data_IF_214526783033
#
_entry.id   IF_214526783033
#
_cell.length_a   1.000
_cell.length_b   1.000
_cell.length_c   1.000
_cell.angle_alpha   90.00
_cell.angle_beta   90.00
_cell.angle_gamma   90.00
#
_symmetry.space_group_name_H-M   'P 1'
#
loop_
_entity.id
_entity.type
_entity.pdbx_description
1 polymer ?
#
# COMPACT_ATOMS: atom_id res chain seq x y z
N UNK A 1 29.27 12.38 14.23
CA UNK A 1 28.59 11.97 15.33
C UNK A 1 27.11 11.82 15.20
N UNK A 2 26.00 12.59 14.42
CA UNK A 2 24.86 11.77 14.18
C UNK A 2 24.52 10.91 13.54
N UNK A 3 25.53 10.79 12.37
CA UNK A 3 25.09 9.01 11.74
C UNK A 3 25.55 8.33 11.87
N UNK A 4 26.17 8.10 13.21
CA UNK A 4 26.74 6.74 13.73
C UNK A 4 26.32 6.57 14.83
N UNK A 5 25.54 7.91 15.81
CA UNK A 5 24.35 7.17 16.23
C UNK A 5 22.91 6.93 16.08
N UNK A 6 22.66 6.97 14.90
CA UNK A 6 21.31 6.71 14.04
C UNK A 6 21.38 5.16 13.37
N UNK A 7 22.59 4.94 13.32
CA UNK A 7 23.36 3.20 12.37
C UNK A 7 22.94 2.81 14.20
N UNK A 8 23.67 3.20 15.10
CA UNK A 8 23.51 1.98 16.43
C UNK A 8 22.34 1.89 17.05
N UNK A 9 21.45 3.05 16.58
CA UNK A 9 19.88 3.17 17.17
C UNK A 9 19.41 2.16 16.17
N UNK A 10 19.17 2.14 15.06
CA UNK A 10 18.56 1.04 13.41
C UNK A 10 18.79 -0.25 13.79
N UNK A 11 20.08 -0.90 14.57
CA UNK A 11 20.26 -2.11 14.80
C UNK A 11 19.97 -2.45 16.17
N UNK A 12 19.46 -1.52 17.17
CA UNK A 12 19.02 -1.77 18.58
C UNK A 12 17.24 -1.72 18.92
N UNK A 13 16.36 -1.39 17.34
CA UNK A 13 15.16 -1.30 17.24
C UNK A 13 14.69 -2.72 17.03
N UNK A 14 13.60 -2.73 18.05
CA UNK A 14 12.81 -3.92 18.52
C UNK A 14 12.04 -4.91 16.75
N UNK A 15 11.81 -3.99 16.16
CA UNK A 15 11.25 -4.01 15.30
C UNK A 15 12.30 -4.31 13.66
N UNK A 16 13.43 -4.42 14.33
CA UNK A 16 14.46 -4.77 12.85
C UNK A 16 14.22 -5.44 11.76
N UNK A 17 14.42 -6.54 12.56
CA UNK A 17 14.03 -8.22 11.87
C UNK A 17 12.74 -8.05 11.16
N UNK A 18 11.87 -7.86 11.68
CA UNK A 18 9.99 -7.56 10.63
C UNK A 18 10.21 -7.02 9.68
N UNK A 19 11.10 -5.75 9.68
CA UNK A 19 11.23 -4.69 8.74
C UNK A 19 11.83 -5.09 7.75
N UNK A 20 13.28 -6.18 7.93
CA UNK A 20 14.38 -6.31 7.36
C UNK A 20 13.55 -7.64 6.28
N UNK A 21 12.72 -8.56 7.04
CA UNK A 21 12.01 -9.75 6.35
C UNK A 21 11.25 -9.03 5.43
N UNK A 22 10.24 -7.87 5.72
CA UNK A 22 9.12 -7.72 4.76
C UNK A 22 9.78 -6.90 3.57
N UNK A 23 11.10 -5.81 4.07
CA UNK A 23 11.90 -5.81 2.35
C UNK A 23 12.30 -6.46 1.80
N UNK A 24 12.84 -7.70 2.14
CA UNK A 24 13.43 -8.98 1.85
C UNK A 24 12.15 -9.77 0.89
N UNK A 25 11.33 -9.88 1.32
CA UNK A 25 10.09 -11.07 1.01
C UNK A 25 9.67 -9.99 -0.67
N UNK A 26 9.17 -8.68 0.33
CA UNK A 26 8.70 -7.94 -0.73
C UNK A 26 9.74 -7.68 -2.24
N UNK A 27 10.81 -7.51 -1.69
CA UNK A 27 12.09 -7.20 -3.36
C UNK A 27 11.47 -8.54 -4.01
N UNK A 28 11.75 -10.00 -3.22
CA UNK A 28 11.71 -10.93 -3.99
C UNK A 28 10.67 -10.70 -4.51
N UNK A 29 9.56 -10.82 -4.55
CA UNK A 29 8.06 -10.91 -5.11
C UNK A 29 8.10 -10.19 -6.08
N UNK A 30 8.66 -8.27 -6.18
CA UNK A 30 8.77 -8.15 -6.79
C UNK A 30 9.43 -8.15 -8.25
N UNK A 31 11.02 -8.81 -8.03
CA UNK A 31 11.70 -9.18 -8.79
C UNK A 31 11.32 -10.37 -9.87
N UNK A 32 10.42 -11.50 -8.85
CA UNK A 32 9.18 -12.37 -9.64
C UNK A 32 8.72 -11.50 -10.38
N UNK A 33 7.64 -11.01 -9.94
CA UNK A 33 6.63 -10.25 -11.16
C UNK A 33 7.00 -9.79 -12.22
N UNK A 34 8.79 -8.96 -11.90
CA UNK A 34 9.26 -8.38 -13.19
C UNK A 34 9.59 -9.59 -13.95
N UNK A 35 10.42 -11.08 -13.31
CA UNK A 35 11.25 -11.48 -14.32
C UNK A 35 9.61 -13.29 -15.03
N UNK A 36 8.90 -13.12 -13.97
CA UNK A 36 7.73 -14.14 -14.62
C UNK A 36 6.75 -13.55 -15.26
N UNK A 37 6.28 -12.26 -15.87
CA UNK A 37 5.50 -11.61 -16.48
C UNK A 37 6.06 -10.71 -16.76
N UNK A 38 5.85 -9.53 -16.53
CA UNK A 38 6.41 -7.99 -17.26
C UNK A 38 7.71 -7.84 -18.31
N UNK A 39 8.44 -8.85 -17.86
CA UNK A 39 9.59 -8.67 -18.87
C UNK A 39 9.35 -9.42 -20.29
N UNK A 40 8.60 -10.48 -20.20
CA UNK A 40 8.76 -11.67 -20.83
C UNK A 40 7.10 -10.68 -21.83
N UNK A 41 6.13 -10.35 -21.40
CA UNK A 41 5.47 -9.33 -21.69
C UNK A 41 5.64 -7.66 -22.30
N UNK A 42 6.89 -7.51 -22.61
CA UNK A 42 7.56 -6.41 -22.90
C UNK A 42 6.48 -5.40 -22.19
N UNK A 43 5.97 -5.01 -20.79
CA UNK A 43 5.00 -4.11 -20.15
C UNK A 43 5.83 -3.51 -19.39
N UNK A 44 5.99 -2.43 -19.14
CA UNK A 44 7.15 -1.38 -18.45
C UNK A 44 6.36 -1.30 -16.60
N UNK A 45 7.19 -1.97 -15.95
CA UNK A 45 6.74 -1.17 -14.48
C UNK A 45 6.58 -0.30 -13.84
N UNK A 46 7.01 0.82 -14.72
CA UNK A 46 7.10 2.22 -14.23
C UNK A 46 8.34 2.62 -13.44
N UNK A 47 8.70 4.28 -13.34
CA UNK A 47 9.76 4.57 -13.00
C UNK A 47 11.15 3.60 -13.48
N UNK A 48 12.06 4.27 -12.84
CA UNK A 48 13.66 4.00 -12.79
C UNK A 48 13.99 2.09 -13.44
N UNK A 49 12.77 1.47 -12.86
CA UNK A 49 12.53 -0.18 -13.07
C UNK A 49 12.34 -0.32 -14.60
N UNK A 50 11.28 0.42 -14.84
CA UNK A 50 10.42 0.63 -16.30
C UNK A 50 11.39 1.22 -17.59
N UNK A 51 12.28 2.11 -16.97
CA UNK A 51 13.46 2.65 -17.66
C UNK A 51 14.07 1.79 -18.27
N UNK A 52 14.34 1.14 -17.08
CA UNK A 52 15.82 0.04 -17.18
C UNK A 52 15.01 -0.79 -17.98
N UNK A 53 13.86 -1.74 -18.14
CA UNK A 53 13.45 -2.53 -18.84
C UNK A 53 13.34 -2.24 -20.78
N UNK A 54 13.24 -0.78 -20.80
CA UNK A 54 13.38 -0.36 -21.96
C UNK A 54 14.42 -0.57 -22.50
N UNK A 55 15.82 0.36 -21.58
CA UNK A 55 16.85 -0.19 -22.06
C UNK A 55 17.35 -1.18 -22.59
N UNK A 56 17.15 -2.41 -21.52
CA UNK A 56 17.49 -3.84 -21.41
C UNK A 56 17.12 -4.34 -22.84
N UNK A 57 15.67 -4.19 -23.63
CA UNK A 57 15.58 -4.08 -24.33
C UNK A 57 16.29 -3.92 -25.62
N UNK A 58 17.25 -2.84 -25.54
CA UNK A 58 17.73 -2.27 -26.72
C UNK A 58 19.35 -2.98 -26.73
N UNK A 59 19.83 -2.60 -25.07
CA UNK A 59 21.13 -3.31 -25.09
C UNK A 59 22.10 -4.58 -24.30
N UNK A 60 20.71 -5.22 -23.91
CA UNK A 60 20.87 -6.55 -23.20
C UNK A 60 21.73 -5.91 -21.58
N UNK A 61 21.82 -5.11 -21.19
CA UNK A 61 21.95 -4.86 -19.93
C UNK A 61 21.50 -4.93 -18.55
N UNK A 62 22.04 -5.59 -18.12
CA UNK A 62 21.31 -6.04 -16.28
C UNK A 62 20.50 -5.23 -16.09
N UNK A 63 19.34 -5.27 -15.85
CA UNK A 63 17.76 -4.94 -15.53
C UNK A 63 18.28 -4.10 -14.13
N UNK A 64 18.93 -5.11 -13.47
CA UNK A 64 18.85 -4.60 -11.85
C UNK A 64 20.55 -3.67 -11.74
N UNK A 65 21.24 -3.90 -12.46
CA UNK A 65 22.45 -2.98 -12.27
C UNK A 65 21.64 -1.57 -12.64
N UNK A 66 21.23 -1.51 -13.53
CA UNK A 66 20.98 0.26 -14.52
C UNK A 66 19.55 0.74 -13.12
N UNK A 67 18.68 -0.16 -12.47
CA UNK A 67 18.09 -0.11 -11.18
C UNK A 67 18.50 0.49 -10.48
N UNK A 68 19.97 -0.14 -9.68
CA UNK A 68 20.53 0.40 -8.79
C UNK A 68 21.68 1.84 -9.28
N UNK A 69 21.94 2.20 -10.34
CA UNK A 69 22.50 3.20 -10.83
C UNK A 69 21.32 4.48 -10.38
N UNK A 70 20.66 4.04 -11.43
CA UNK A 70 19.23 5.40 -11.66
C UNK A 70 18.43 5.55 -10.29
N UNK A 71 18.85 4.64 -9.41
CA UNK A 71 18.27 5.31 -8.06
C UNK A 71 19.12 6.38 -7.27
N UNK A 72 20.02 6.20 -7.43
CA UNK A 72 21.33 7.49 -6.63
C UNK A 72 20.43 8.30 -6.39
N UNK A 73 20.15 9.19 -7.66
CA UNK A 73 19.41 10.56 -7.70
C UNK A 73 18.10 10.78 -6.54
N UNK A 74 17.12 9.97 -6.95
CA UNK A 74 16.02 9.03 -6.29
C UNK A 74 16.16 9.01 -5.13
N UNK A 75 16.90 8.27 -4.26
CA UNK A 75 16.93 8.16 -2.92
C UNK A 75 18.09 9.21 -2.17
N UNK A 76 18.51 10.13 -2.90
CA UNK A 76 19.24 11.54 -1.77
C UNK A 76 17.39 12.06 -2.02
N UNK A 77 17.22 12.23 -2.60
CA UNK A 77 15.61 12.57 -2.79
C UNK A 77 14.72 12.30 -1.70
N UNK A 78 14.46 10.89 -1.67
CA UNK A 78 13.99 10.12 -0.76
C UNK A 78 14.46 10.45 0.69
N UNK A 79 15.52 10.24 0.76
CA UNK A 79 16.67 10.39 2.27
C UNK A 79 15.94 11.89 2.51
N UNK A 80 15.88 12.76 2.01
CA UNK A 80 15.67 14.58 2.43
C UNK A 80 14.24 14.67 2.94
N UNK A 81 13.44 13.68 2.25
CA UNK A 81 11.71 14.51 2.04
C UNK A 81 11.10 13.18 2.91
N UNK A 82 11.24 11.85 2.59
CA UNK A 82 10.33 10.98 3.35
C UNK A 82 10.79 10.35 4.75
N UNK A 83 11.82 10.78 5.72
CA UNK A 83 12.50 10.14 7.14
C UNK A 83 13.75 9.98 7.21
N UNK A 84 14.38 10.85 6.95
CA UNK A 84 15.95 10.51 7.03
C UNK A 84 16.85 9.61 6.91
N UNK A 85 17.55 9.49 7.81
CA UNK A 85 18.70 8.29 8.31
C UNK A 85 18.37 6.73 7.60
N UNK A 86 17.24 6.66 8.54
CA UNK A 86 16.41 5.21 9.19
C UNK A 86 15.98 4.79 7.81
N UNK A 87 14.73 5.54 7.47
CA UNK A 87 14.16 5.42 6.12
C UNK A 87 15.09 5.23 4.74
N UNK A 88 16.69 6.14 4.62
CA UNK A 88 17.29 5.98 4.12
C UNK A 88 18.03 4.31 3.80
N UNK A 89 18.07 3.98 4.94
CA UNK A 89 18.77 2.94 5.08
C UNK A 89 18.15 1.36 4.55
N UNK A 90 16.59 1.59 4.74
CA UNK A 90 15.61 0.81 4.65
C UNK A 90 15.34 0.29 3.06
N UNK A 91 15.32 1.91 2.65
CA UNK A 91 15.34 2.06 1.09
C UNK A 91 16.41 1.59 0.38
N UNK A 92 18.10 1.94 0.99
CA UNK A 92 18.98 1.36 0.20
C UNK A 92 18.63 -0.21 0.43
N UNK A 93 18.82 -1.09 1.51
CA UNK A 93 18.62 -2.16 1.38
C UNK A 93 17.44 -2.67 0.44
N UNK A 94 16.62 -2.22 0.15
CA UNK A 94 15.24 -2.77 -0.52
C UNK A 94 15.71 -2.25 -2.11
N UNK A 95 16.64 -1.61 -2.63
CA UNK A 95 17.62 -1.35 -3.84
C UNK A 95 18.25 -2.23 -3.92
N UNK A 96 18.76 -2.60 -3.47
CA UNK A 96 19.80 -3.79 -3.14
C UNK A 96 19.35 -4.90 -3.62
N UNK A 97 18.41 -5.41 -2.49
CA UNK A 97 17.84 -6.78 -2.99
C UNK A 97 16.81 -6.84 -4.52
N UNK A 98 16.18 -5.85 -4.02
CA UNK A 98 15.46 -5.65 -5.77
C UNK A 98 16.10 -6.02 -6.71
N UNK A 99 17.71 -4.91 -6.78
CA UNK A 99 18.25 -5.16 -8.10
C UNK A 99 19.08 -6.75 -8.30
N UNK A 100 19.38 -7.04 -6.67
CA UNK A 100 19.88 -8.52 -7.08
C UNK A 100 18.98 -9.21 -7.21
N UNK A 101 18.09 -9.79 -6.75
CA UNK A 101 17.37 -10.33 -7.36
C UNK A 101 16.82 -10.71 -8.33
N UNK A 102 16.35 -8.99 -9.32
CA UNK A 102 15.62 -9.26 -10.63
C UNK A 102 17.04 -9.75 -11.55
N UNK A 103 18.32 -9.55 -11.23
CA UNK A 103 19.55 -9.51 -12.28
C UNK A 103 19.54 -11.20 -11.89
N UNK A 104 19.84 -12.15 -10.43
CA UNK A 104 19.80 -13.09 -10.15
C UNK A 104 19.05 -14.09 -10.49
N UNK A 105 17.44 -13.83 -10.75
CA UNK A 105 16.63 -14.93 -11.17
C UNK A 105 16.65 -15.07 -12.82
N UNK A 106 17.64 -14.26 -13.51
CA UNK A 106 17.75 -13.85 -14.66
C UNK A 106 18.30 -15.54 -15.11
N UNK A 107 19.10 -16.30 -14.13
CA UNK A 107 19.74 -17.46 -14.35
C UNK A 107 18.55 -18.55 -14.46
N UNK A 108 17.75 -18.50 -13.37
CA UNK A 108 16.77 -19.36 -13.64
C UNK A 108 15.28 -19.57 -14.02
N UNK A 109 14.95 -18.65 -14.49
CA UNK A 109 13.62 -18.21 -15.19
C UNK A 109 14.08 -18.19 -16.53
N UNK A 110 12.79 -18.84 -17.03
CA UNK A 110 12.89 -18.76 -18.81
C UNK A 110 13.01 -17.37 -19.27
N UNK A 111 13.34 -16.95 -20.09
CA UNK A 111 12.77 -15.12 -21.17
C UNK A 111 11.30 -15.54 -21.79
N UNK A 112 10.84 -16.70 -21.78
CA UNK A 112 9.37 -16.87 -22.35
C UNK A 112 8.62 -16.74 -21.08
N UNK A 113 8.83 -16.71 -20.04
CA UNK A 113 7.83 -16.36 -18.46
C UNK A 113 6.82 -17.65 -18.26
N UNK A 114 5.86 -17.63 -17.92
CA UNK A 114 4.68 -18.07 -17.42
C UNK A 114 3.82 -17.90 -18.45
N UNK A 115 3.40 -17.40 -19.13
CA UNK A 115 2.22 -16.80 -20.51
C UNK A 115 2.84 -16.13 -21.51
N UNK A 116 2.24 -16.15 -22.54
CA UNK A 116 2.24 -15.59 -23.41
C UNK A 116 1.06 -14.31 -23.77
N UNK A 117 -0.38 -14.84 -22.30
CA UNK A 117 -1.53 -13.71 -22.55
C UNK A 117 -0.94 -12.42 -21.96
N UNK A 118 -1.12 -11.34 -22.76
CA UNK A 118 -0.80 -9.92 -22.23
C UNK A 118 -1.80 -9.45 -21.00
N UNK A 119 -2.91 -10.06 -21.21
CA UNK A 119 -4.13 -9.96 -19.83
C UNK A 119 -3.44 -10.63 -18.61
N UNK A 120 -3.19 -11.38 -18.82
CA UNK A 120 -2.36 -12.40 -17.80
C UNK A 120 -1.14 -11.72 -17.30
N UNK A 121 -0.87 -11.33 -18.18
CA UNK A 121 0.86 -10.96 -17.86
C UNK A 121 0.60 -9.22 -16.70
N UNK A 122 0.11 -8.82 -17.80
CA UNK A 122 -0.57 -7.40 -17.05
C UNK A 122 -1.26 -7.35 -15.27
N UNK A 123 -2.08 -8.48 -15.69
CA UNK A 123 -3.17 -8.47 -13.95
C UNK A 123 -2.58 -9.36 -13.00
N UNK A 124 -1.78 -10.69 -12.96
CA UNK A 124 -0.44 -11.05 -12.35
C UNK A 124 0.41 -10.47 -12.07
N UNK A 125 1.34 -9.72 -13.03
CA UNK A 125 2.39 -9.06 -12.94
C UNK A 125 2.18 -7.93 -12.16
N UNK A 126 1.24 -7.20 -12.52
CA UNK A 126 0.92 -5.66 -11.55
C UNK A 126 0.44 -6.29 -10.00
N UNK A 127 -0.21 -7.71 -10.01
CA UNK A 127 -1.14 -7.74 -9.14
C UNK A 127 0.34 -8.31 -7.57
N UNK A 128 1.38 -8.86 -8.46
CA UNK A 128 2.26 -9.57 -7.10
C UNK A 128 3.65 -8.41 -7.55
N UNK A 129 3.64 -7.49 -8.22
CA UNK A 129 4.40 -6.17 -8.50
C UNK A 129 4.26 -5.60 -6.89
N UNK A 130 2.55 -4.88 -6.87
CA UNK A 130 2.17 -4.30 -5.96
C UNK A 130 1.99 -4.85 -4.40
N UNK A 131 1.93 -6.31 -4.22
CA UNK A 131 2.06 -6.87 -3.21
C UNK A 131 3.19 -6.89 -3.02
N UNK A 132 4.65 -7.11 -3.52
CA UNK A 132 5.99 -7.05 -2.94
C UNK A 132 6.05 -5.16 -2.82
N UNK A 133 5.63 -4.64 -3.44
CA UNK A 133 5.90 -2.82 -2.89
C UNK A 133 5.09 -2.83 -1.50
N UNK A 134 3.77 -3.08 -1.27
CA UNK A 134 3.23 -3.22 -0.28
C UNK A 134 3.97 -3.81 1.20
N UNK A 135 4.25 -4.70 0.79
CA UNK A 135 5.05 -5.66 2.28
C UNK A 135 6.86 -4.56 1.88
N UNK A 136 7.30 -4.15 0.99
CA UNK A 136 8.44 -3.51 1.32
C UNK A 136 7.83 -1.84 1.72
N UNK A 137 7.04 -1.38 1.67
CA UNK A 137 5.83 -0.65 2.35
C UNK A 137 5.87 -0.71 4.01
N UNK A 138 5.64 -2.10 4.33
CA UNK A 138 5.35 -2.44 5.78
C UNK A 138 6.97 -2.06 6.61
N UNK A 139 8.06 -3.02 6.00
CA UNK A 139 9.44 -2.58 6.34
C UNK A 139 9.78 -1.19 6.40
N UNK A 140 8.78 -0.24 6.04
CA UNK A 140 9.02 1.06 5.94
C UNK A 140 10.45 1.61 5.18
N UNK A 141 10.55 0.83 4.29
CA UNK A 141 11.08 1.15 3.25
C UNK A 141 10.79 1.67 1.54
N UNK A 142 10.96 2.00 0.54
CA UNK A 142 10.59 1.71 -0.99
C UNK A 142 11.95 1.04 -1.75
N UNK A 143 11.08 0.73 -2.63
CA UNK A 143 11.85 -0.09 -4.10
C UNK A 143 12.71 0.81 -4.55
N UNK A 144 12.63 1.73 -4.33
CA UNK A 144 13.10 3.13 -5.60
C UNK A 144 12.51 3.66 -6.31
N UNK A 145 12.95 4.58 -7.43
CA UNK A 145 12.47 4.36 -8.81
C UNK A 145 11.13 5.79 -8.34
N UNK A 146 10.22 5.91 -9.44
CA UNK A 146 9.08 6.28 -9.20
C UNK A 146 8.48 6.69 -7.79
N UNK A 147 8.74 5.38 -6.90
CA UNK A 147 7.83 4.91 -5.69
C UNK A 147 8.76 5.90 -4.44
N UNK A 148 9.79 6.61 -5.09
CA UNK A 148 9.81 7.85 -4.48
C UNK A 148 9.30 8.96 -4.42
N UNK A 149 8.77 9.38 -5.59
CA UNK A 149 7.99 10.42 -6.02
C UNK A 149 6.57 10.31 -5.79
N UNK A 150 6.08 8.87 -5.59
CA UNK A 150 4.41 8.54 -5.63
C UNK A 150 4.46 8.80 -4.08
N UNK A 151 4.94 8.24 -3.22
CA UNK A 151 5.19 8.59 -1.73
C UNK A 151 5.46 10.14 -1.45
N UNK A 152 6.09 10.96 -2.11
CA UNK A 152 6.35 12.05 -1.39
C UNK A 152 5.08 12.62 -2.22
N UNK A 153 4.56 12.33 -2.62
CA UNK A 153 2.94 13.02 -3.21
C UNK A 153 2.17 12.28 -2.68
N UNK A 154 1.73 11.00 -2.22
CA UNK A 154 0.79 10.93 -0.84
C UNK A 154 0.97 11.06 0.25
N UNK A 155 2.52 11.64 0.61
CA UNK A 155 2.13 12.14 1.56
C UNK A 155 2.20 13.33 2.05
N UNK A 156 2.50 14.21 0.81
CA UNK A 156 2.19 15.95 0.69
C UNK A 156 0.92 16.28 0.33
N UNK A 157 0.11 15.74 -0.33
CA UNK A 157 -1.07 15.74 -1.27
C UNK A 157 -2.23 15.00 -0.88
N UNK A 158 -1.90 14.09 0.10
CA UNK A 158 -2.75 13.14 -0.11
C UNK A 158 -3.61 12.30 -1.15
N UNK A 159 -2.70 11.74 -2.38
CA UNK A 159 -2.92 11.23 -3.53
C UNK A 159 -2.97 9.65 -3.19
N UNK A 160 -3.90 8.92 -3.56
CA UNK A 160 -3.80 7.27 -3.22
C UNK A 160 -2.59 6.76 -4.18
N UNK A 161 -1.42 5.84 -3.71
CA UNK A 161 -0.71 5.43 -4.26
C UNK A 161 -0.83 5.15 -5.37
N UNK A 162 -1.61 4.36 -6.20
CA UNK A 162 -2.37 4.31 -7.62
C UNK A 162 -2.45 5.41 -8.39
N UNK A 163 -2.88 6.60 -7.88
CA UNK A 163 -3.09 7.61 -8.29
C UNK A 163 -1.71 8.04 -8.79
N UNK A 164 -0.67 8.10 -7.79
CA UNK A 164 0.62 8.92 -7.10
C UNK A 164 1.64 8.04 -8.64
N UNK A 165 1.49 6.85 -8.50
CA UNK A 165 1.66 6.44 -9.75
C UNK A 165 1.60 6.36 -11.10
N UNK A 166 0.44 6.43 -11.97
CA UNK A 166 0.07 7.01 -12.95
C UNK A 166 0.88 8.44 -13.12
N UNK A 167 0.83 9.00 -11.89
CA UNK A 167 1.42 10.74 -12.45
C UNK A 167 2.43 9.96 -13.12
N UNK A 168 3.83 9.42 -12.03
CA UNK A 168 5.32 9.94 -12.03
C UNK A 168 5.65 9.37 -13.16
N UNK A 169 4.90 7.71 -13.51
CA UNK A 169 5.43 6.90 -14.80
C UNK A 169 4.77 7.23 -15.82
N UNK A 170 3.88 8.26 -16.12
CA UNK A 170 2.72 8.35 -17.85
C UNK A 170 4.29 8.93 -18.66
N UNK A 171 5.57 9.32 -18.08
CA UNK A 171 6.80 9.19 -19.38
C UNK A 171 7.06 8.24 -19.71
N UNK A 172 7.76 7.41 -18.90
CA UNK A 172 7.83 6.05 -19.03
C UNK A 172 6.82 5.24 -19.59
N UNK A 173 5.29 4.75 -19.51
CA UNK A 173 4.44 4.87 -20.51
C UNK A 173 4.65 5.10 -22.04
N UNK A 174 4.65 6.23 -21.89
CA UNK A 174 4.47 7.03 -23.38
C UNK A 174 6.19 6.54 -23.81
N UNK A 175 7.18 6.40 -23.28
CA UNK A 175 8.39 5.87 -23.67
C UNK A 175 8.51 4.67 -24.27
N UNK A 176 7.63 3.97 -23.45
CA UNK A 176 7.67 2.09 -24.10
C UNK A 176 6.41 2.12 -25.36
N UNK A 177 5.61 2.88 -25.22
CA UNK A 177 5.01 3.31 -26.59
C UNK A 177 5.48 2.93 -27.91
N UNK A 178 6.64 3.72 -27.78
CA UNK A 178 7.29 3.70 -29.04
C UNK A 178 8.28 3.01 -29.13
N UNK A 179 8.97 2.39 -27.82
CA UNK A 179 10.07 0.83 -27.95
C UNK A 179 9.20 -0.24 -28.20
N UNK A 180 7.56 -0.70 -27.60
CA UNK A 180 7.28 -1.83 -27.63
C UNK A 180 6.12 -1.60 -28.24
N UNK A 181 6.02 -0.34 -28.64
CA UNK A 181 4.26 -0.66 -29.47
C UNK A 181 3.26 -0.07 -28.30
N UNK A 182 1.99 0.58 -28.90
CA UNK A 182 0.67 1.14 -27.99
C UNK A 182 -0.06 0.12 -27.43
N UNK A 183 -0.14 -1.31 -27.81
CA UNK A 183 -0.82 -2.20 -27.21
C UNK A 183 -0.34 -2.38 -25.56
N UNK A 184 1.13 -2.75 -25.90
CA UNK A 184 1.67 -3.28 -24.75
C UNK A 184 2.14 -1.91 -23.41
N UNK A 185 2.21 -0.79 -24.17
CA UNK A 185 2.31 0.29 -23.21
C UNK A 185 0.79 0.63 -22.50
N UNK A 186 -0.29 0.31 -23.06
CA UNK A 186 -1.44 0.40 -22.38
C UNK A 186 -1.96 -0.83 -22.07
N UNK A 187 -1.65 -2.01 -21.80
CA UNK A 187 -1.16 -2.56 -20.97
C UNK A 187 -0.52 -2.53 -19.57
N UNK A 188 0.72 -1.72 -19.68
CA UNK A 188 1.91 -1.12 -18.80
C UNK A 188 0.94 -0.55 -18.16
N UNK A 189 -0.15 0.43 -18.41
CA UNK A 189 -1.49 1.66 -17.46
C UNK A 189 -1.40 0.78 -16.68
N UNK A 190 -2.11 -0.63 -16.94
CA UNK A 190 -3.17 -1.63 -16.41
C UNK A 190 -2.19 -2.45 -15.31
N UNK A 191 -0.88 -2.37 -15.52
CA UNK A 191 0.13 -2.83 -14.50
C UNK A 191 0.48 -2.14 -13.45
N UNK A 192 0.82 -1.01 -13.87
CA UNK A 192 1.18 0.04 -13.11
C UNK A 192 -0.26 0.72 -12.24
N UNK A 193 -1.78 0.49 -12.67
CA UNK A 193 -2.46 0.82 -11.87
C UNK A 193 -2.71 0.16 -11.00
N UNK A 194 -2.48 -1.38 -11.16
CA UNK A 194 -3.16 -2.89 -10.68
C UNK A 194 -2.33 -2.70 -9.68
N UNK A 195 -0.88 -2.43 -9.62
CA UNK A 195 0.19 -2.73 -8.70
C UNK A 195 -0.27 -1.25 -7.53
N UNK A 196 -0.06 -0.30 -7.76
CA UNK A 196 -0.58 0.71 -7.26
C UNK A 196 -2.01 -0.04 -5.79
N UNK A 197 -3.34 -0.26 -6.35
CA UNK A 197 -4.17 -0.96 -5.61
C UNK A 197 -3.53 -1.96 -4.77
N UNK A 198 -3.08 -2.92 -5.55
CA UNK A 198 -2.18 -3.89 -4.59
C UNK A 198 -1.08 -3.67 -3.42
N UNK A 199 -0.48 -2.67 -3.70
CA UNK A 199 0.73 -2.40 -2.56
C UNK A 199 -0.48 -1.32 -1.84
N UNK A 200 -1.23 -0.70 -2.34
CA UNK A 200 -2.09 0.33 -0.69
C UNK A 200 -3.04 -1.02 -0.26
N UNK A 201 -3.84 -1.98 -0.78
CA UNK A 201 -4.23 -2.89 0.05
C UNK A 201 -3.21 -3.60 1.14
N UNK A 202 -1.67 -4.07 0.39
CA UNK A 202 -0.94 -4.78 0.95
C UNK A 202 -0.23 -3.95 2.33
N UNK A 203 -0.24 -2.82 2.18
CA UNK A 203 0.70 -1.69 3.00
C UNK A 203 -0.13 -1.28 4.04
N UNK A 204 -1.62 -1.32 4.02
CA UNK A 204 -2.61 -0.06 4.78
C UNK A 204 -3.12 -1.73 6.00
N UNK A 205 -3.53 -2.72 5.43
CA UNK A 205 -3.68 -3.97 5.80
C UNK A 205 -5.35 -4.01 5.24
N UNK A 206 -5.88 -5.25 5.46
CA UNK A 206 -7.43 -4.98 5.32
C UNK A 206 -8.37 -4.42 6.62
N UNK A 207 -7.47 -3.73 7.49
CA UNK A 207 -8.52 -3.48 8.66
C UNK A 207 -9.23 -2.29 8.24
N UNK A 208 -10.27 -1.90 7.24
CA UNK A 208 -11.13 -1.21 7.29
C UNK A 208 -11.82 -1.14 8.00
N UNK A 209 -11.16 0.41 8.81
CA UNK A 209 -12.58 0.63 10.22
C UNK A 209 -13.59 1.37 9.31
N UNK A 210 -14.74 1.16 10.37
CA UNK A 210 -15.89 1.33 10.04
C UNK A 210 -16.59 2.37 11.17
N UNK A 211 -17.34 3.55 11.14
CA UNK A 211 -17.85 4.20 12.39
C UNK A 211 -19.63 3.97 11.64
N UNK A 212 -20.24 3.41 12.70
CA UNK A 212 -21.97 3.39 12.97
C UNK A 212 -22.29 4.85 13.87
N UNK A 213 -23.40 5.37 13.34
CA UNK A 213 -24.41 6.39 13.77
C UNK A 213 -25.64 5.04 14.11
N UNK A 214 -26.10 4.99 14.79
CA UNK A 214 -27.14 4.27 15.36
C UNK A 214 -28.76 5.17 16.15
N UNK A 215 -29.31 5.91 15.41
CA UNK A 215 -30.35 6.46 16.02
C UNK A 215 -31.37 5.08 16.63
N UNK A 216 -31.51 5.07 17.56
CA UNK A 216 -32.34 4.66 18.62
C UNK A 216 -33.23 4.58 19.61
N UNK A 217 -34.32 4.26 19.90
CA UNK A 217 -34.98 4.62 21.71
C UNK A 217 -34.36 3.42 22.56
N UNK A 218 -33.74 2.19 22.49
CA UNK A 218 -32.85 1.27 23.13
C UNK A 218 -31.22 1.70 23.63
N UNK A 219 -31.05 2.78 23.73
CA UNK A 219 -29.22 3.90 23.60
C UNK A 219 -28.70 2.45 24.51
N UNK A 220 -28.75 2.20 26.26
CA UNK A 220 -28.39 1.55 27.22
C UNK A 220 -28.35 -0.10 26.72
N UNK A 221 -29.50 -0.69 26.27
CA UNK A 221 -29.39 -2.18 26.08
C UNK A 221 -28.58 -2.46 24.83
N UNK A 222 -28.26 -1.77 23.53
CA UNK A 222 -27.85 -1.82 22.69
C UNK A 222 -25.85 -1.36 22.69
N UNK A 223 -25.45 -0.21 23.50
CA UNK A 223 -24.67 0.55 24.25
C UNK A 223 -24.05 -0.95 25.55
N UNK A 224 -24.24 -1.74 25.92
CA UNK A 224 -24.11 -2.84 26.56
C UNK A 224 -23.76 -4.04 26.09
N UNK A 225 -24.37 -4.12 25.24
CA UNK A 225 -24.54 -5.40 24.36
C UNK A 225 -23.14 -5.18 22.90
N UNK A 226 -22.66 -4.01 22.86
CA UNK A 226 -21.75 -3.44 22.23
C UNK A 226 -20.38 -3.38 23.24
N UNK A 227 -20.68 -3.45 24.56
CA UNK A 227 -19.60 -3.70 25.34
C UNK A 227 -19.03 -4.88 25.64
N UNK A 228 -19.70 -5.68 25.76
CA UNK A 228 -19.92 -7.17 25.78
C UNK A 228 -19.30 -7.93 24.56
N UNK A 229 -19.84 -7.91 23.66
CA UNK A 229 -19.92 -9.02 22.37
C UNK A 229 -18.73 -8.47 21.54
N UNK A 230 -18.21 -7.26 21.30
CA UNK A 230 -17.69 -6.59 20.76
C UNK A 230 -16.23 -6.07 21.32
N UNK A 231 -16.21 -5.68 22.70
CA UNK A 231 -15.16 -4.62 23.22
C UNK A 231 -14.88 -3.60 22.81
N UNK A 232 -15.76 -2.64 22.31
CA UNK A 232 -16.07 -1.65 21.58
C UNK A 232 -16.46 -0.68 22.63
N UNK A 233 -15.46 0.61 22.44
CA UNK A 233 -16.63 2.15 23.03
C UNK A 233 -17.77 2.67 22.44
N UNK A 234 -18.47 2.99 23.01
CA UNK A 234 -19.59 3.71 22.51
C UNK A 234 -20.05 5.16 23.18
N UNK A 235 -20.16 5.78 22.15
CA UNK A 235 -20.58 7.23 22.49
C UNK A 235 -21.78 7.58 22.15
N UNK A 236 -22.14 8.09 23.18
CA UNK A 236 -24.06 8.49 23.41
C UNK A 236 -23.93 9.86 22.80
N UNK A 237 -24.70 10.46 21.61
CA UNK A 237 -24.90 11.81 21.12
C UNK A 237 -26.56 12.16 21.61
N UNK A 238 -26.51 13.37 22.16
CA UNK A 238 -27.86 13.61 21.96
C UNK A 238 -28.73 14.43 20.93
N UNK A 239 -29.47 13.84 20.15
CA UNK A 239 -30.09 14.43 18.94
C UNK A 239 -31.44 14.51 19.47
N UNK A 240 -32.27 15.30 18.28
CA UNK A 240 -33.69 16.03 18.51
C UNK A 240 -34.23 15.66 17.19
N UNK A 241 -35.32 14.58 16.84
CA UNK A 241 -35.90 14.67 15.58
C UNK A 241 -36.56 15.65 15.05
N UNK A 242 -36.23 16.58 14.02
CA UNK A 242 -36.66 17.51 13.66
C UNK A 242 -37.89 17.60 13.00
N UNK A 243 -38.53 16.71 12.88
CA UNK A 243 -39.87 16.53 12.35
C UNK A 243 -41.19 16.79 13.41
N UNK A 244 -40.56 15.57 14.73
CA UNK A 244 -41.34 15.80 15.80
C UNK A 244 -41.06 15.92 16.92
N UNK A 245 -39.93 16.67 17.06
CA UNK A 245 -39.09 17.76 18.23
C UNK A 245 -38.94 16.11 19.73
N UNK A 246 -38.93 15.30 19.04
CA UNK A 246 -38.74 13.97 20.23
C UNK A 246 -37.17 13.93 20.38
N UNK A 247 -36.91 13.60 21.68
CA UNK A 247 -35.19 13.13 21.99
C UNK A 247 -34.59 11.89 20.94
N UNK A 248 -33.90 11.75 20.22
CA UNK A 248 -33.61 10.60 19.52
C UNK A 248 -32.30 10.48 19.54
N UNK A 249 -31.52 9.86 20.90
CA UNK A 249 -30.14 9.59 20.86
C UNK A 249 -29.31 8.68 19.56
N UNK A 250 -28.42 8.67 19.49
CA UNK A 250 -27.70 8.46 18.87
C UNK A 250 -26.31 7.87 19.18
N UNK A 251 -26.47 6.46 18.92
CA UNK A 251 -24.98 5.86 19.21
C UNK A 251 -24.06 6.05 18.55
N UNK A 252 -22.47 6.28 18.87
CA UNK A 252 -21.74 6.86 17.48
C UNK A 252 -20.61 5.17 18.19
N UNK A 253 -20.36 4.14 16.88
CA UNK A 253 -19.21 3.76 17.37
C UNK A 253 -17.96 3.53 16.64
N UNK A 254 -17.01 3.25 16.74
CA UNK A 254 -16.23 2.23 15.66
C UNK A 254 -15.47 1.37 15.64
N UNK A 255 -15.34 0.43 14.65
CA UNK A 255 -15.77 -1.11 14.44
C UNK A 255 -14.71 -1.43 13.35
N UNK A 256 -14.40 -2.41 13.27
CA UNK A 256 -13.87 -3.01 12.25
C UNK A 256 -14.56 -4.04 11.08
N UNK A 257 -14.34 -4.03 10.19
CA UNK A 257 -15.05 -4.64 8.90
C UNK A 257 -16.18 -5.98 9.55
N UNK A 258 -15.22 -6.67 9.88
CA UNK A 258 -15.31 -8.17 10.51
C UNK A 258 -16.49 -8.01 11.28
N UNK A 259 -16.53 -6.74 12.36
CA UNK A 259 -17.78 -6.86 13.57
C UNK A 259 -18.99 -6.07 12.92
N UNK A 260 -18.79 -5.89 11.94
CA UNK A 260 -20.21 -5.34 11.16
C UNK A 260 -21.78 -6.04 11.45
N UNK A 261 -21.59 -7.33 10.81
CA UNK A 261 -22.25 -8.32 11.21
C UNK A 261 -23.29 -8.79 12.73
N UNK A 262 -22.49 -8.48 13.31
CA UNK A 262 -22.72 -8.91 14.94
C UNK A 262 -23.20 -7.60 15.20
N UNK A 263 -22.72 -6.51 15.15
CA UNK A 263 -23.48 -4.81 15.28
C UNK A 263 -24.68 -4.79 14.80
N UNK A 264 -24.81 -5.50 13.24
CA UNK A 264 -26.13 -5.43 12.89
C UNK A 264 -27.22 -6.16 13.61
N UNK A 265 -26.84 -7.68 13.65
CA UNK A 265 -27.40 -8.32 14.87
C UNK A 265 -27.73 -7.82 16.41
N UNK A 266 -26.95 -7.31 16.77
CA UNK A 266 -27.13 -6.97 18.55
C UNK A 266 -28.25 -5.76 17.80
N UNK A 267 -28.17 -4.64 17.03
CA UNK A 267 -29.38 -3.60 17.26
C UNK A 267 -30.50 -4.51 16.36
N UNK A 268 -30.52 -4.97 15.23
CA UNK A 268 -31.44 -5.94 15.29
C UNK A 268 -32.90 -6.59 16.05
N UNK A 269 -31.78 -7.29 17.19
CA UNK A 269 -32.66 -7.77 18.06
C UNK A 269 -33.22 -6.79 19.22
N UNK A 270 -32.34 -6.00 19.44
CA UNK A 270 -32.83 -4.96 20.65
C UNK A 270 -33.81 -3.69 20.20
N UNK A 271 -33.92 -3.18 19.18
CA UNK A 271 -34.41 -2.05 18.44
C UNK A 271 -34.56 -2.78 16.44
N UNK A 272 -35.81 -3.55 16.69
CA UNK A 272 -35.91 -3.53 15.22
C UNK A 272 -36.22 -2.30 14.06
N UNK A 273 -36.38 -1.26 14.79
CA UNK A 273 -36.87 -0.17 14.16
C UNK A 273 -35.65 1.23 14.03
N UNK A 274 -34.47 0.47 15.03
CA UNK A 274 -33.75 1.43 14.92
C UNK A 274 -33.07 1.96 13.32
N UNK A 275 -32.63 3.28 13.18
CA UNK A 275 -32.06 3.82 11.69
C UNK A 275 -30.33 3.52 12.28
N UNK A 276 -29.78 2.75 11.33
CA UNK A 276 -28.26 2.99 11.24
C UNK A 276 -27.30 2.92 10.12
N UNK A 277 -26.69 3.95 10.30
CA UNK A 277 -25.51 4.50 8.75
C UNK A 277 -24.55 3.90 9.11
N UNK A 278 -23.50 3.23 8.48
CA UNK A 278 -22.29 2.64 8.63
C UNK A 278 -21.48 3.50 7.14
N UNK A 279 -20.43 4.39 7.77
CA UNK A 279 -19.24 4.85 7.03
C UNK A 279 -17.98 4.34 7.11
N UNK A 280 -17.71 4.73 6.10
CA UNK A 280 -15.85 4.29 6.16
C UNK A 280 -15.32 5.28 7.14
N UNK A 281 -14.35 4.57 7.89
CA UNK A 281 -13.06 5.56 8.91
C UNK A 281 -12.13 5.54 8.39
N UNK A 282 -11.00 6.62 7.61
CA UNK A 282 -10.12 6.05 7.33
C UNK A 282 -9.24 5.73 8.21
N UNK A 283 -8.84 6.32 9.16
CA UNK A 283 -8.04 6.14 10.64
C UNK A 283 -8.84 6.33 12.16
N UNK A 284 -8.91 5.48 12.43
CA UNK A 284 -9.43 5.64 14.63
C UNK A 284 -7.82 5.82 14.96
N UNK A 285 -7.17 6.84 16.16
CA UNK A 285 -6.61 6.66 17.09
C UNK A 285 -7.06 6.82 18.29
N UNK A 286 -6.23 6.11 18.99
CA UNK A 286 -6.80 6.12 20.52
C UNK A 286 -6.59 4.68 21.22
N UNK A 287 -7.40 4.92 22.59
CA UNK A 287 -8.02 3.75 23.36
C UNK A 287 -8.59 2.46 22.54
N UNK A 288 -8.53 1.11 22.52
CA UNK A 288 -8.62 0.31 22.09
C UNK A 288 -8.15 0.23 20.51
N UNK A 289 -7.42 1.21 20.06
CA UNK A 289 -7.23 1.50 18.34
C UNK A 289 -5.62 1.53 18.53
N UNK A 290 -4.94 2.22 17.72
CA UNK A 290 -3.86 2.85 17.39
C UNK A 290 -3.78 3.73 18.14
N UNK A 291 -2.17 3.63 19.10
CA UNK A 291 -1.78 5.03 20.17
C UNK A 291 -1.73 5.66 19.30
N UNK A 292 -2.19 7.08 19.86
CA UNK A 292 -1.63 8.80 18.96
C UNK A 292 -0.03 8.77 19.56
N UNK A 293 0.59 8.38 19.01
CA UNK A 293 1.96 8.91 18.48
C UNK A 293 2.18 9.82 18.89
N UNK A 294 2.77 10.76 19.87
CA UNK A 294 3.67 11.73 19.85
C UNK A 294 4.71 11.96 18.85
N UNK A 295 4.35 12.78 17.48
CA UNK A 295 5.96 13.27 16.93
C UNK A 295 6.73 13.86 17.53
#
# INVERSE_FOLDING_TARGET
MKITRSIQEFFHSKHIFTDTLFIFLGTLIQALAMRLFLVPGLMVSGGISGAAQIINYFTHWPIGLMVLVGNIPLFILGWRYLGGTRFALRTALAIIFFSFFTDFLTNFISPQGVTSDLVLNALYGGLLLGLGLGLVYRGRGTSGGSDILGRILNHYRGLSISQSYLITDTAIVLASGFAFGWERALYGMIVIYVSGLAAELASEGMSVLRMALIVTNHPKEISQRIFIDLERGVTILNGTGAYTGDSRPVLYCVLTRSEINVLKTIVSEADPKAFMVIGQANEALGEGFQPLKRN
#
